data_IF_061275920197
#
_entry.id   IF_061275920197
#
_cell.length_a   1.000
_cell.length_b   1.000
_cell.length_c   1.000
_cell.angle_alpha   90.00
_cell.angle_beta   90.00
_cell.angle_gamma   90.00
#
_symmetry.space_group_name_H-M   'P 1'
#
loop_
_entity.id
_entity.type
_entity.pdbx_description
1 polymer ?
#
# COMPACT_ATOMS: atom_id res chain seq x y z
N UNK A 1 -3.24 -49.17 -23.68
CA UNK A 1 -3.23 -48.85 -22.04
C UNK A 1 -4.41 -48.38 -21.67
N UNK A 2 -4.58 -49.45 -20.58
CA UNK A 2 -5.74 -49.61 -19.73
C UNK A 2 -6.09 -48.54 -19.07
N UNK A 3 -7.51 -48.52 -18.21
CA UNK A 3 -7.20 -47.22 -17.72
C UNK A 3 -6.51 -47.36 -15.94
N UNK A 4 -6.42 -48.69 -15.85
CA UNK A 4 -5.47 -48.55 -14.66
C UNK A 4 -3.95 -48.65 -14.43
N UNK A 5 -3.25 -48.77 -15.57
CA UNK A 5 -1.93 -48.58 -16.40
C UNK A 5 -1.77 -46.41 -15.77
N UNK A 6 -3.14 -46.36 -16.31
CA UNK A 6 -2.93 -44.74 -16.37
C UNK A 6 -2.94 -44.17 -14.75
N UNK A 7 -4.16 -44.48 -14.05
CA UNK A 7 -3.79 -44.38 -12.69
C UNK A 7 -2.81 -44.73 -11.64
N UNK A 8 -2.15 -45.82 -12.18
CA UNK A 8 -1.07 -45.94 -11.67
C UNK A 8 0.23 -44.95 -11.85
N UNK A 9 0.18 -44.59 -12.88
CA UNK A 9 1.27 -43.77 -13.72
C UNK A 9 1.22 -42.23 -13.55
N UNK A 10 -0.21 -41.76 -13.03
CA UNK A 10 -0.25 -40.39 -12.54
C UNK A 10 0.09 -40.84 -11.39
N UNK A 11 -0.17 -41.43 -10.41
CA UNK A 11 -0.12 -41.52 -8.92
C UNK A 11 1.46 -41.42 -8.99
N UNK A 12 2.43 -42.43 -9.45
CA UNK A 12 3.89 -42.41 -9.24
C UNK A 12 4.41 -40.96 -9.86
N UNK A 13 4.04 -40.45 -10.65
CA UNK A 13 4.79 -39.06 -11.19
C UNK A 13 3.69 -38.15 -10.07
N UNK A 14 3.30 -38.13 -9.53
CA UNK A 14 2.53 -37.05 -8.43
C UNK A 14 3.87 -37.47 -7.33
N UNK A 15 3.63 -38.34 -6.46
CA UNK A 15 4.51 -38.90 -5.57
C UNK A 15 6.42 -38.48 -5.62
N UNK A 16 6.70 -38.90 -7.53
CA UNK A 16 8.08 -38.08 -7.86
C UNK A 16 8.40 -36.95 -7.82
N UNK A 17 7.20 -35.54 -8.42
CA UNK A 17 6.31 -34.13 -8.47
C UNK A 17 6.81 -34.23 -6.89
N UNK A 18 6.19 -34.27 -6.00
CA UNK A 18 6.02 -34.13 -3.85
C UNK A 18 7.51 -34.57 -3.88
N UNK A 19 8.18 -35.17 -3.74
CA UNK A 19 9.23 -35.56 -3.97
C UNK A 19 10.43 -34.35 -4.23
N UNK A 20 10.75 -34.03 -5.40
CA UNK A 20 11.12 -32.92 -6.00
C UNK A 20 10.72 -31.45 -5.52
N UNK A 21 9.30 -31.19 -5.16
CA UNK A 21 9.42 -30.05 -4.59
C UNK A 21 9.58 -29.78 -3.42
N UNK A 22 9.53 -31.06 -2.73
CA UNK A 22 9.61 -30.96 -1.18
C UNK A 22 10.97 -30.80 -0.83
N UNK A 23 11.81 -31.77 -1.75
CA UNK A 23 13.46 -31.89 -1.46
C UNK A 23 14.10 -30.51 -2.00
N UNK A 24 14.96 -29.98 -0.55
CA UNK A 24 15.25 -28.80 -0.82
C UNK A 24 16.84 -29.03 -1.69
N UNK A 25 17.18 -27.72 -2.04
CA UNK A 25 18.30 -27.48 -3.29
C UNK A 25 19.82 -28.00 -2.20
N UNK A 26 20.60 -28.32 -2.62
CA UNK A 26 21.91 -28.56 -2.56
C UNK A 26 22.25 -27.47 -2.17
N UNK A 27 23.42 -26.97 -1.04
CA UNK A 27 23.79 -26.12 -1.02
C UNK A 27 24.97 -25.65 -1.93
N UNK A 28 25.45 -26.02 -2.64
CA UNK A 28 26.29 -25.89 -3.84
C UNK A 28 25.80 -25.42 -4.72
N UNK A 29 24.04 -25.73 -4.93
CA UNK A 29 23.06 -25.06 -5.98
C UNK A 29 22.99 -23.72 -5.72
N UNK A 30 22.70 -23.51 -4.08
CA UNK A 30 22.08 -22.51 -3.59
C UNK A 30 23.39 -21.00 -3.61
N UNK A 31 24.68 -21.86 -3.44
CA UNK A 31 25.83 -20.65 -3.50
C UNK A 31 25.97 -20.21 -5.06
N UNK A 32 25.49 -20.61 -6.05
CA UNK A 32 25.72 -20.15 -7.58
C UNK A 32 24.14 -19.04 -7.72
N UNK A 33 23.33 -18.56 -6.71
CA UNK A 33 22.22 -17.44 -6.49
C UNK A 33 23.47 -16.21 -6.27
N UNK A 34 23.37 -15.10 -7.33
CA UNK A 34 24.60 -14.22 -6.67
C UNK A 34 23.46 -13.69 -5.82
N UNK A 35 24.73 -13.11 -4.52
CA UNK A 35 23.90 -12.35 -3.23
C UNK A 35 24.62 -11.24 -2.94
N UNK A 36 23.77 -10.20 -2.30
CA UNK A 36 24.05 -9.07 -1.90
C UNK A 36 25.04 -9.12 -0.76
N UNK A 37 26.32 -8.89 0.07
CA UNK A 37 26.83 -8.52 0.82
C UNK A 37 26.65 -7.58 1.89
N UNK A 38 26.49 -7.49 3.31
CA UNK A 38 25.92 -7.18 4.06
C UNK A 38 25.96 -5.47 4.02
N UNK A 39 27.22 -5.30 3.39
CA UNK A 39 27.89 -3.69 3.20
C UNK A 39 27.19 -3.09 2.11
N UNK A 40 26.53 -3.72 1.38
CA UNK A 40 25.72 -3.34 0.67
C UNK A 40 23.97 -2.72 1.03
N UNK A 41 24.02 -2.87 2.15
CA UNK A 41 22.56 -2.77 2.51
C UNK A 41 22.97 -1.34 3.49
N UNK A 42 22.75 -0.03 3.01
CA UNK A 42 22.74 1.27 3.85
C UNK A 42 22.60 1.38 5.28
N UNK A 43 23.33 1.55 6.12
CA UNK A 43 23.64 1.26 7.56
C UNK A 43 22.32 2.69 7.95
N UNK A 44 21.91 3.36 7.16
CA UNK A 44 20.74 4.60 8.05
C UNK A 44 19.57 4.17 6.60
N UNK A 45 18.37 4.20 7.34
CA UNK A 45 17.39 3.88 6.88
C UNK A 45 17.11 5.62 6.21
N UNK A 46 16.11 5.43 4.86
CA UNK A 46 16.12 6.23 3.81
C UNK A 46 15.71 8.01 4.85
N UNK A 47 16.15 8.79 4.60
CA UNK A 47 15.51 10.08 5.63
C UNK A 47 14.16 10.50 4.52
N UNK A 48 12.88 10.63 4.91
CA UNK A 48 11.72 11.79 4.79
C UNK A 48 11.57 12.97 5.78
N UNK A 49 12.09 13.91 4.78
CA UNK A 49 11.87 15.24 5.52
C UNK A 49 10.57 15.52 5.55
N UNK A 50 10.28 15.75 7.12
CA UNK A 50 9.03 15.99 7.68
C UNK A 50 9.17 17.35 8.23
N UNK A 51 7.75 18.20 8.14
CA UNK A 51 8.00 19.50 8.80
C UNK A 51 6.34 19.44 9.34
N UNK A 52 6.87 19.79 10.77
CA UNK A 52 5.50 19.68 11.34
C UNK A 52 4.99 21.24 11.79
N UNK A 53 3.61 21.22 11.06
CA UNK A 53 2.95 22.34 11.58
C UNK A 53 1.69 22.58 11.71
N UNK A 54 1.15 23.41 12.03
CA UNK A 54 -0.39 23.86 12.45
C UNK A 54 -1.25 24.60 11.72
N UNK A 55 -2.06 24.14 11.36
CA UNK A 55 -3.00 25.20 10.74
C UNK A 55 -4.60 25.14 11.44
N UNK A 56 -5.32 26.06 11.48
CA UNK A 56 -6.58 26.23 11.88
C UNK A 56 -6.69 25.17 13.68
N UNK A 57 -5.70 25.02 14.06
CA UNK A 57 -5.32 23.75 15.71
C UNK A 57 -5.23 22.86 15.27
N UNK A 58 -5.47 22.37 13.81
CA UNK A 58 -4.95 20.77 13.22
C UNK A 58 -3.47 20.83 12.88
N UNK A 59 -2.77 19.76 13.33
CA UNK A 59 -1.34 19.28 13.37
C UNK A 59 -1.46 18.86 11.99
N UNK A 60 -0.39 19.16 11.36
CA UNK A 60 -0.07 18.99 9.58
C UNK A 60 1.36 18.35 9.70
N UNK A 61 1.15 17.48 9.12
CA UNK A 61 2.52 17.06 8.64
C UNK A 61 2.80 17.28 6.95
N UNK A 62 3.84 17.90 6.98
CA UNK A 62 4.53 18.48 5.14
C UNK A 62 5.85 17.72 5.22
N UNK A 63 5.55 16.56 4.26
CA UNK A 63 7.15 16.16 2.85
C UNK A 63 7.20 17.12 2.08
N UNK A 64 8.50 17.83 1.89
CA UNK A 64 8.75 18.25 0.59
C UNK A 64 9.57 17.26 0.17
N UNK A 65 8.98 16.85 -1.08
CA UNK A 65 9.59 15.31 -1.75
C UNK A 65 9.25 15.99 -2.99
N UNK A 66 10.13 15.91 -3.77
CA UNK A 66 10.07 15.54 -5.75
C UNK A 66 8.69 14.40 -6.02
N UNK A 67 7.54 15.28 -6.11
CA UNK A 67 6.69 14.66 -6.89
C UNK A 67 5.78 14.87 -8.24
N UNK A 68 7.12 15.13 -8.65
CA UNK A 68 6.67 15.47 -10.55
C UNK A 68 5.29 16.55 -10.75
N UNK A 69 5.21 17.49 -9.72
CA UNK A 69 4.21 18.92 -9.78
C UNK A 69 2.66 17.92 -9.10
N UNK A 70 2.77 16.78 -8.83
CA UNK A 70 1.50 16.36 -7.68
C UNK A 70 1.59 16.18 -6.31
N UNK A 71 0.35 16.89 -5.66
CA UNK A 71 -0.07 17.08 -4.34
C UNK A 71 -0.13 15.68 -3.84
N UNK A 72 0.38 15.34 -2.50
CA UNK A 72 -0.34 13.90 -1.96
C UNK A 72 -0.88 14.27 -0.59
N UNK A 73 -1.92 14.53 -0.38
CA UNK A 73 -2.97 14.63 0.71
C UNK A 73 -3.58 13.66 1.58
N UNK A 74 -3.41 13.41 3.22
CA UNK A 74 -4.13 12.80 3.41
C UNK A 74 -4.65 13.60 4.70
N UNK A 75 -6.15 13.10 5.61
CA UNK A 75 -6.94 13.57 6.61
C UNK A 75 -6.84 12.31 7.18
N UNK A 76 -6.23 12.13 8.23
CA UNK A 76 -6.40 11.16 9.71
C UNK A 76 -7.03 11.97 10.78
N UNK A 77 -8.34 10.78 11.63
CA UNK A 77 -9.23 11.11 12.47
C UNK A 77 -8.62 9.92 13.42
N UNK A 78 -8.90 10.74 15.18
CA UNK A 78 -7.85 9.55 15.81
C UNK A 78 -9.77 8.74 16.31
N UNK A 79 -9.43 7.31 16.46
CA UNK A 79 -10.47 6.09 16.34
C UNK A 79 -10.53 5.92 18.04
N UNK A 80 -9.48 6.54 18.85
CA UNK A 80 -9.82 5.95 20.17
C UNK A 80 -10.71 5.93 20.90
N UNK A 81 -11.85 6.61 20.61
CA UNK A 81 -12.67 6.77 21.78
C UNK A 81 -13.86 6.38 21.31
N UNK A 82 -13.65 5.11 19.76
CA UNK A 82 -14.73 4.44 19.20
C UNK A 82 -15.17 3.12 20.21
N UNK A 83 -16.41 3.24 20.16
CA UNK A 83 -16.92 2.09 21.12
C UNK A 83 -16.81 0.72 19.97
N UNK A 84 -16.26 -0.38 20.54
CA UNK A 84 -15.70 -1.63 19.88
C UNK A 84 -16.32 -1.95 19.40
N UNK A 85 -17.91 -1.98 19.47
CA UNK A 85 -18.86 -2.43 18.90
C UNK A 85 -19.46 -2.04 17.56
N UNK A 86 -18.93 -0.42 17.37
CA UNK A 86 -19.05 0.26 16.44
C UNK A 86 -17.83 -0.20 15.50
N UNK A 87 -16.69 -0.80 15.70
CA UNK A 87 -16.01 -1.09 14.51
C UNK A 87 -16.24 -1.96 13.28
N UNK A 88 -17.20 -2.96 13.14
CA UNK A 88 -18.10 -3.27 12.36
C UNK A 88 -18.73 -2.57 11.25
N UNK A 89 -19.04 -1.17 11.64
CA UNK A 89 -20.14 -0.55 10.95
C UNK A 89 -18.99 0.74 10.30
N UNK A 90 -17.55 0.89 10.84
CA UNK A 90 -17.00 1.80 10.34
C UNK A 90 -16.80 1.75 9.04
N UNK A 91 -16.56 0.78 7.92
CA UNK A 91 -16.70 0.81 6.65
C UNK A 91 -18.34 1.40 6.21
N UNK A 92 -19.47 1.40 6.84
CA UNK A 92 -20.55 1.50 6.14
C UNK A 92 -20.51 2.86 6.63
N UNK A 93 -20.23 3.52 7.81
CA UNK A 93 -20.42 4.82 7.84
C UNK A 93 -19.24 6.03 7.19
N UNK A 94 -18.90 5.61 6.64
CA UNK A 94 -17.77 6.34 5.56
C UNK A 94 -18.40 6.07 4.23
N UNK A 95 -19.12 5.29 3.72
CA UNK A 95 -19.90 5.60 2.50
C UNK A 95 -21.24 6.39 2.77
N UNK A 96 -21.60 7.33 3.52
CA UNK A 96 -22.24 8.14 3.91
C UNK A 96 -21.64 9.32 3.89
N UNK A 97 -20.67 9.69 4.51
CA UNK A 97 -19.49 10.65 4.90
C UNK A 97 -18.74 11.07 3.44
N UNK A 98 -18.29 9.90 2.52
CA UNK A 98 -18.14 9.83 1.36
C UNK A 98 -18.65 10.81 0.55
N UNK A 99 -19.91 11.08 0.69
CA UNK A 99 -21.38 12.27 -0.27
C UNK A 99 -20.31 13.49 0.28
N UNK A 100 -20.27 13.90 1.38
CA UNK A 100 -19.84 15.17 1.93
C UNK A 100 -18.65 15.57 0.98
N UNK A 101 -17.29 14.42 1.35
CA UNK A 101 -16.10 13.90 1.10
C UNK A 101 -15.85 14.39 -0.48
N UNK A 102 -16.97 13.92 -1.80
CA UNK A 102 -17.27 13.73 -2.80
C UNK A 102 -17.71 15.23 -3.22
N UNK A 103 -18.72 16.00 -2.40
CA UNK A 103 -18.78 17.27 -2.77
C UNK A 103 -17.46 17.97 -2.88
N UNK A 104 -16.74 17.99 -1.74
CA UNK A 104 -15.32 18.71 -1.52
C UNK A 104 -14.23 18.05 -2.58
N UNK A 105 -14.43 16.92 -3.13
CA UNK A 105 -13.74 17.02 -4.68
C UNK A 105 -14.22 17.39 -5.50
N UNK A 106 -15.44 17.75 -5.76
CA UNK A 106 -16.00 18.68 -7.11
C UNK A 106 -15.85 19.67 -6.86
N UNK A 107 -15.64 20.59 -5.52
CA UNK A 107 -14.78 22.01 -5.52
C UNK A 107 -13.42 22.12 -5.46
N UNK A 108 -12.85 20.80 -5.60
CA UNK A 108 -11.30 20.68 -5.99
C UNK A 108 -11.26 20.71 -7.45
N UNK A 109 -11.72 19.76 -8.16
CA UNK A 109 -11.70 20.01 -9.63
C UNK A 109 -12.06 20.76 -10.11
N UNK A 110 -12.65 21.84 -9.70
CA UNK A 110 -12.94 23.22 -10.74
C UNK A 110 -11.57 24.00 -10.38
N UNK A 111 -11.08 23.86 -9.58
CA UNK A 111 -9.30 24.40 -9.33
C UNK A 111 -8.22 23.56 -10.53
N UNK A 112 -8.82 22.49 -11.08
CA UNK A 112 -7.64 22.16 -11.95
C UNK A 112 -7.11 20.63 -11.32
N UNK A 113 -7.22 20.55 -10.21
CA UNK A 113 -6.99 19.41 -9.53
C UNK A 113 -7.83 18.30 -9.98
N UNK A 114 -6.77 16.65 -10.42
CA UNK A 114 -7.06 15.83 -10.71
C UNK A 114 -7.01 14.69 -9.28
N UNK A 115 -8.21 14.69 -8.99
CA UNK A 115 -8.48 13.89 -7.58
C UNK A 115 -8.23 11.98 -8.45
N UNK A 116 -7.12 11.48 -7.50
CA UNK A 116 -7.34 9.51 -8.05
C UNK A 116 -7.83 9.32 -6.16
N UNK A 117 -9.01 8.00 -6.95
CA UNK A 117 -9.16 7.71 -5.30
C UNK A 117 -8.97 6.01 -5.27
N UNK A 118 -7.62 5.42 -4.32
CA UNK A 118 -7.49 3.97 -4.05
C UNK A 118 -8.16 3.64 -3.41
N UNK A 119 -8.92 2.01 -3.75
CA UNK A 119 -9.62 1.32 -3.08
C UNK A 119 -8.71 0.53 -1.51
N UNK A 120 -8.11 0.96 -1.08
CA UNK A 120 -7.79 0.38 0.58
C UNK A 120 -7.73 1.51 1.28
N UNK A 121 -8.95 1.55 2.37
CA UNK A 121 -9.31 2.11 3.13
C UNK A 121 -8.38 3.46 4.02
N UNK A 122 -7.57 4.13 3.48
CA UNK A 122 -6.63 5.02 3.23
C UNK A 122 -7.16 5.91 1.84
N UNK A 123 -7.67 7.07 1.82
CA UNK A 123 -7.69 8.09 1.07
C UNK A 123 -6.49 8.37 0.51
N UNK A 124 -6.10 8.38 -0.45
CA UNK A 124 -5.06 9.08 -0.98
C UNK A 124 -5.49 10.10 -2.09
N UNK A 125 -5.23 11.59 -1.49
CA UNK A 125 -6.06 12.68 -2.71
C UNK A 125 -4.90 12.77 -3.88
N UNK A 126 -4.39 12.91 -5.42
CA UNK A 126 -3.54 13.16 -5.77
C UNK A 126 -4.13 14.56 -6.31
N UNK A 127 -3.16 15.58 -6.52
CA UNK A 127 -3.44 17.21 -7.27
C UNK A 127 -2.34 17.59 -7.65
N UNK A 128 -2.80 18.14 -9.12
CA UNK A 128 -1.89 18.82 -9.86
C UNK A 128 -1.21 20.15 -9.65
N UNK A 129 -0.03 20.50 -9.05
CA UNK A 129 0.18 21.30 -8.21
C UNK A 129 0.00 23.51 -8.52
N UNK A 130 -1.00 23.97 -8.69
CA UNK A 130 -0.99 24.92 -8.73
C UNK A 130 -1.65 25.95 -7.07
N UNK A 131 -1.56 25.21 -6.10
CA UNK A 131 -1.68 26.07 -5.01
C UNK A 131 -0.50 26.31 -4.41
N UNK A 132 0.00 27.20 -4.60
CA UNK A 132 0.69 28.18 -3.33
C UNK A 132 -0.03 28.22 -2.07
N UNK A 133 0.69 27.48 -1.22
CA UNK A 133 0.35 27.46 0.03
C UNK A 133 1.10 28.97 0.73
N UNK A 134 0.51 29.89 1.06
CA UNK A 134 1.11 30.97 1.29
C UNK A 134 1.27 30.92 3.18
N UNK A 135 2.56 31.18 3.60
CA UNK A 135 3.36 31.03 5.13
C UNK A 135 2.31 31.64 5.82
#
# INVERSE_FOLDING_TARGET
MTQEDLAINLFEATLELQLKQETPDPPEALNTVPILSLQDIPKKPVHVPTEVGNINGVKVLQHDLFTLDFLYAEVVFNMETLKPDLLPLLPLCWLKDFKEFVDFLEIVKDKGVVVQLRHQTMFLLQTRNDLTFSK
#
